data_IF_489698912556
#
_entry.id   IF_489698912556
#
_cell.length_a   1.000
_cell.length_b   1.000
_cell.length_c   1.000
_cell.angle_alpha   90.00
_cell.angle_beta   90.00
_cell.angle_gamma   90.00
#
_symmetry.space_group_name_H-M   'P 1'
#
loop_
_entity.id
_entity.type
_entity.pdbx_description
1 polymer ?
#
# COMPACT_ATOMS: atom_id res chain seq x y z
N UNK A 1 -18.98 15.68 -21.16
CA UNK A 1 -19.46 15.35 -19.92
C UNK A 1 -19.21 14.28 -19.40
N UNK A 2 -18.49 13.64 -18.35
CA UNK A 2 -17.90 12.47 -18.16
C UNK A 2 -19.01 12.04 -16.80
N UNK A 3 -19.60 12.19 -16.93
CA UNK A 3 -20.72 10.71 -15.89
C UNK A 3 -20.18 9.16 -16.05
N UNK A 4 -19.41 8.40 -15.46
CA UNK A 4 -18.99 7.58 -15.34
C UNK A 4 -18.50 6.94 -14.20
N UNK A 5 -18.26 7.78 -13.52
CA UNK A 5 -17.59 7.14 -12.34
C UNK A 5 -18.49 6.61 -11.63
N UNK A 6 -18.73 5.22 -11.28
CA UNK A 6 -18.69 4.36 -10.21
C UNK A 6 -18.40 5.25 -9.05
N UNK A 7 -19.58 5.54 -8.39
CA UNK A 7 -18.91 6.08 -6.72
C UNK A 7 -18.52 5.15 -6.21
N UNK A 8 -17.27 5.11 -5.64
CA UNK A 8 -16.25 4.53 -5.37
C UNK A 8 -16.03 5.24 -3.80
N UNK A 9 -16.31 4.05 -3.32
CA UNK A 9 -16.58 4.36 -1.38
C UNK A 9 -14.70 4.74 -1.33
N UNK A 10 -15.05 5.78 -0.96
CA UNK A 10 -13.06 6.50 -1.14
C UNK A 10 -13.77 7.36 0.42
N UNK A 11 -12.81 6.83 1.51
CA UNK A 11 -12.23 7.42 2.55
C UNK A 11 -10.66 7.95 2.21
N UNK A 12 -10.16 9.04 2.68
CA UNK A 12 -9.17 9.56 2.30
C UNK A 12 -7.84 8.68 3.17
N UNK A 13 -6.82 8.94 2.66
CA UNK A 13 -5.94 7.63 3.21
C UNK A 13 -5.18 8.53 4.44
N UNK A 14 -5.57 9.99 4.64
CA UNK A 14 -4.62 10.41 5.60
C UNK A 14 -5.95 11.39 6.65
N UNK A 15 -7.03 10.72 6.67
CA UNK A 15 -7.58 11.18 7.33
C UNK A 15 -7.68 10.70 9.12
N UNK A 16 -7.33 11.37 10.20
CA UNK A 16 -7.51 11.37 10.78
C UNK A 16 -8.80 11.02 11.61
N UNK A 17 -8.69 10.34 12.78
CA UNK A 17 -10.01 9.39 13.08
C UNK A 17 -11.22 10.40 13.94
N UNK A 18 -10.79 11.82 13.75
CA UNK A 18 -11.87 12.71 14.09
C UNK A 18 -11.76 13.57 12.88
N UNK A 19 -11.47 13.10 11.85
CA UNK A 19 -12.07 13.50 10.56
C UNK A 19 -13.14 13.19 9.77
N UNK A 20 -13.77 14.25 9.28
CA UNK A 20 -15.28 13.38 8.27
C UNK A 20 -15.12 13.22 7.52
N UNK A 21 -13.63 12.74 7.07
CA UNK A 21 -13.37 11.68 5.87
C UNK A 21 -13.17 10.54 6.17
N UNK A 22 -13.00 9.93 7.47
CA UNK A 22 -12.66 8.65 8.21
C UNK A 22 -14.71 8.03 8.06
N UNK A 23 -14.95 7.06 7.77
CA UNK A 23 -16.25 6.43 7.62
C UNK A 23 -16.30 5.33 8.06
N UNK A 24 -15.72 4.38 7.41
CA UNK A 24 -15.86 2.95 7.16
C UNK A 24 -14.72 2.44 7.99
N UNK A 25 -13.63 2.54 8.70
CA UNK A 25 -12.61 2.04 8.71
C UNK A 25 -12.07 2.38 9.71
N UNK A 26 -11.91 2.72 11.25
CA UNK A 26 -11.94 3.81 12.51
C UNK A 26 -11.46 2.86 13.45
N UNK A 27 -11.60 1.88 13.68
CA UNK A 27 -10.82 0.73 15.13
C UNK A 27 -10.11 -0.25 14.54
N UNK A 28 -8.86 -0.96 15.30
CA UNK A 28 -8.55 -2.18 14.89
C UNK A 28 -9.50 -3.28 14.86
N UNK A 29 -10.78 -3.03 15.31
CA UNK A 29 -11.36 -4.46 14.68
C UNK A 29 -11.65 -4.51 13.69
N UNK A 30 -12.16 -2.94 12.64
CA UNK A 30 -13.12 -3.00 11.63
C UNK A 30 -11.82 -3.34 10.76
N UNK A 31 -10.55 -2.97 10.68
CA UNK A 31 -9.24 -2.74 10.08
C UNK A 31 -8.73 -4.53 10.00
N UNK A 32 -8.36 -5.48 11.05
CA UNK A 32 -8.83 -6.74 11.00
C UNK A 32 -9.61 -8.01 10.54
N UNK A 33 -10.93 -7.06 10.50
CA UNK A 33 -12.45 -7.99 10.02
C UNK A 33 -12.35 -7.73 7.94
N UNK A 34 -11.67 -6.17 7.80
CA UNK A 34 -11.36 -5.83 6.51
C UNK A 34 -10.80 -6.54 5.68
N UNK A 35 -9.09 -6.74 6.48
CA UNK A 35 -8.11 -7.93 5.85
C UNK A 35 -8.43 -9.45 6.43
N UNK A 36 -9.63 -9.82 7.13
CA UNK A 36 -9.77 -11.07 7.11
C UNK A 36 -10.44 -11.19 6.11
N UNK A 37 -9.90 -12.17 5.17
CA UNK A 37 -10.49 -13.10 4.02
C UNK A 37 -10.34 -15.18 4.33
N UNK A 38 -11.32 -15.37 4.07
CA UNK A 38 -11.06 -17.14 4.16
C UNK A 38 -10.71 -17.23 5.25
N UNK A 39 -10.97 -16.70 6.54
CA UNK A 39 -9.91 -16.85 8.13
C UNK A 39 -9.22 -16.50 7.91
N UNK A 40 -8.19 -16.34 6.99
CA UNK A 40 -6.37 -15.72 7.03
C UNK A 40 -6.66 -14.34 6.78
N UNK A 41 -5.91 -14.09 7.74
CA UNK A 41 -5.47 -12.27 8.08
C UNK A 41 -4.64 -11.69 6.74
N UNK A 42 -4.97 -11.05 6.38
CA UNK A 42 -4.07 -9.95 4.52
C UNK A 42 -3.27 -8.91 5.33
N UNK A 43 -3.84 -8.86 6.66
CA UNK A 43 -2.58 -7.31 7.06
C UNK A 43 -1.06 -7.43 6.60
N UNK A 44 -0.99 -6.57 6.52
CA UNK A 44 0.60 -5.77 6.24
C UNK A 44 1.66 -6.23 7.45
N UNK A 45 2.83 -6.15 7.22
CA UNK A 45 3.39 -5.93 8.19
C UNK A 45 3.35 -5.12 8.87
N UNK A 46 2.91 -5.07 10.39
CA UNK A 46 2.32 -3.88 11.00
C UNK A 46 3.09 -3.42 12.14
N UNK A 47 3.32 -2.03 12.60
CA UNK A 47 4.84 -1.72 13.60
C UNK A 47 3.75 -2.22 14.88
N UNK A 48 5.20 -2.72 15.67
CA UNK A 48 5.11 -3.02 16.78
C UNK A 48 4.40 -2.68 18.02
N UNK A 49 4.05 -1.33 17.62
CA UNK A 49 3.44 -0.54 18.74
C UNK A 49 2.01 -1.32 18.84
N UNK A 50 1.89 -2.17 18.19
CA UNK A 50 0.82 -3.21 18.66
C UNK A 50 0.81 -4.17 19.64
N UNK A 51 1.98 -4.36 20.04
CA UNK A 51 2.43 -5.19 21.16
C UNK A 51 2.07 -4.46 22.39
N UNK A 52 0.97 -5.22 23.21
CA UNK A 52 0.95 -4.57 24.94
C UNK A 52 2.13 -3.66 25.16
N UNK A 53 1.77 -2.76 26.18
CA UNK A 53 2.63 -1.56 26.84
C UNK A 53 2.08 -2.37 28.37
N UNK A 54 2.60 -3.92 28.58
CA UNK A 54 2.78 -4.54 29.70
C UNK A 54 4.54 -4.22 30.01
N UNK A 55 4.76 -3.38 30.47
CA UNK A 55 6.19 -3.62 31.52
C UNK A 55 5.59 -4.85 31.98
N UNK A 56 6.89 -5.63 31.86
CA UNK A 56 7.49 -6.53 32.36
C UNK A 56 8.90 -6.45 31.69
N UNK A 57 9.42 -6.32 32.98
CA UNK A 57 10.89 -6.82 32.53
C UNK A 57 11.71 -8.50 32.35
N UNK A 58 12.39 -8.66 31.29
CA UNK A 58 12.36 -9.81 31.11
C UNK A 58 12.03 -10.40 29.64
N UNK A 59 12.60 -10.89 29.02
CA UNK A 59 12.60 -11.62 27.71
C UNK A 59 11.73 -12.81 27.78
N UNK A 60 10.65 -12.13 26.48
CA UNK A 60 9.99 -13.67 25.22
C UNK A 60 9.60 -12.85 24.35
N UNK A 61 9.91 -13.47 23.17
CA UNK A 61 9.30 -13.25 22.15
C UNK A 61 8.07 -12.35 21.28
N UNK A 62 8.02 -11.19 21.28
CA UNK A 62 7.01 -10.36 20.57
C UNK A 62 6.38 -10.98 19.86
N UNK A 63 5.04 -11.86 20.00
CA UNK A 63 4.70 -12.53 18.11
C UNK A 63 4.51 -11.51 17.40
N UNK A 64 5.29 -11.57 16.42
CA UNK A 64 4.90 -10.77 15.14
C UNK A 64 3.45 -11.48 14.42
N UNK A 65 2.73 -10.49 14.31
CA UNK A 65 1.21 -10.96 13.94
C UNK A 65 1.17 -11.41 13.17
N UNK A 66 1.57 -12.75 12.52
CA UNK A 66 1.60 -13.68 11.36
C UNK A 66 0.85 -13.12 10.10
N UNK A 67 0.87 -12.70 9.33
CA UNK A 67 -0.06 -13.01 8.02
C UNK A 67 -0.22 -14.15 7.55
N UNK A 68 -1.03 -15.35 8.28
CA UNK A 68 -1.27 -16.15 7.98
C UNK A 68 -2.02 -16.63 9.49
N UNK A 69 -2.26 -16.15 10.65
CA UNK A 69 -3.13 -16.40 11.86
C UNK A 69 -4.29 -16.10 11.19
N UNK A 70 -4.88 -17.22 12.06
CA UNK A 70 -6.52 -17.47 12.19
C UNK A 70 -7.19 -16.00 12.29
N UNK A 71 -8.33 -15.20 11.65
CA UNK A 71 -9.05 -14.13 11.76
C UNK A 71 -9.51 -13.82 13.16
N UNK A 72 -8.83 -14.38 14.51
CA UNK A 72 -9.74 -14.16 15.33
C UNK A 72 -9.41 -12.94 16.06
N UNK A 73 -9.93 -11.93 16.69
CA UNK A 73 -9.85 -10.66 17.64
C UNK A 73 -10.56 -11.44 18.68
N UNK A 74 -10.98 -11.92 19.53
CA UNK A 74 -11.11 -12.81 20.52
C UNK A 74 -10.13 -12.57 21.41
N UNK A 75 -8.35 -12.57 21.39
CA UNK A 75 -7.36 -12.52 22.01
C UNK A 75 -7.23 -10.66 22.42
N UNK A 76 -7.63 -9.93 22.14
CA UNK A 76 -7.30 -8.39 22.17
C UNK A 76 -8.82 -8.49 23.38
N UNK A 77 -8.35 -6.86 24.38
CA UNK A 77 -9.28 -6.85 24.69
C UNK A 77 -10.21 -6.27 24.20
N UNK A 78 -11.71 -5.61 25.29
CA UNK A 78 -12.93 -4.98 24.37
C UNK A 78 -12.53 -3.47 23.84
N UNK A 79 -11.06 -3.00 25.05
CA UNK A 79 -11.06 -1.47 24.70
C UNK A 79 -9.74 -1.78 23.21
N UNK A 80 -9.23 -2.65 23.18
CA UNK A 80 -8.17 -2.59 22.36
C UNK A 80 -8.81 -2.80 20.94
N UNK A 81 -9.64 -3.61 20.75
CA UNK A 81 -10.38 -3.94 20.00
C UNK A 81 -11.01 -2.23 19.30
N UNK A 82 -11.82 -1.79 20.17
CA UNK A 82 -12.18 -0.52 19.97
C UNK A 82 -11.55 0.69 20.16
N UNK A 83 -9.99 0.82 19.98
CA UNK A 83 -9.19 1.38 19.70
C UNK A 83 -9.22 1.93 18.58
N UNK A 84 -8.89 3.86 18.53
CA UNK A 84 -8.84 4.03 17.19
C UNK A 84 -7.67 4.10 16.51
N UNK A 85 -7.89 3.53 15.21
CA UNK A 85 -6.61 3.84 14.31
C UNK A 85 -6.17 4.58 13.49
N UNK A 86 -4.80 4.92 13.30
CA UNK A 86 -4.23 6.02 12.53
C UNK A 86 -3.25 5.38 11.14
N UNK A 87 -3.28 5.28 10.21
CA UNK A 87 -4.12 6.30 9.28
C UNK A 87 -5.47 5.21 9.42
N UNK A 88 -6.54 5.84 9.39
CA UNK A 88 -8.05 5.36 9.71
C UNK A 88 -8.45 5.36 7.90
N UNK A 89 -9.88 4.81 7.19
CA UNK A 89 -10.34 4.57 5.76
C UNK A 89 -9.38 3.22 5.28
N UNK A 90 -10.36 3.15 4.18
CA UNK A 90 -10.32 2.46 3.15
C UNK A 90 -9.42 2.57 2.15
N UNK A 91 -8.41 3.54 2.00
CA UNK A 91 -7.40 3.80 1.01
C UNK A 91 -6.27 2.87 1.97
N UNK A 92 -6.07 3.58 3.16
CA UNK A 92 -5.23 3.08 4.39
C UNK A 92 -5.42 1.39 4.06
N UNK A 93 -6.56 1.27 4.59
CA UNK A 93 -7.04 -0.14 4.86
C UNK A 93 -6.50 -1.07 3.87
N UNK A 94 -6.93 -0.87 2.54
CA UNK A 94 -6.56 -1.56 1.36
C UNK A 94 -4.86 -1.23 0.80
N UNK A 95 -4.07 -0.80 1.55
CA UNK A 95 -2.37 -0.88 1.01
C UNK A 95 -2.43 -2.62 0.36
N UNK A 96 -1.45 -2.40 -0.82
CA UNK A 96 -0.93 -2.92 -1.33
C UNK A 96 0.38 -3.40 -0.30
N UNK A 97 0.25 -4.89 -0.09
CA UNK A 97 1.63 -5.43 0.81
C UNK A 97 2.14 -6.36 0.29
N UNK A 98 2.12 -7.18 -1.27
CA UNK A 98 2.80 -8.05 -2.03
C UNK A 98 4.46 -7.43 -1.80
N UNK A 99 5.15 -8.57 -1.89
CA UNK A 99 6.28 -8.06 -2.10
C UNK A 99 7.14 -9.39 -2.87
N UNK A 100 7.98 -8.36 -3.88
CA UNK A 100 8.73 -9.34 -4.86
C UNK A 100 10.20 -9.31 -4.84
N UNK A 101 10.94 -10.31 -5.63
CA UNK A 101 12.12 -10.01 -5.19
C UNK A 101 12.50 -10.50 -6.40
N UNK A 102 13.57 -10.10 -7.41
CA UNK A 102 13.96 -10.25 -9.12
C UNK A 102 15.71 -10.91 -9.00
N UNK A 103 15.60 -11.55 -9.76
CA UNK A 103 17.11 -12.75 -9.39
C UNK A 103 17.24 -13.50 -10.83
N UNK A 104 18.67 -13.45 -10.96
CA UNK A 104 19.29 -14.14 -12.25
C UNK A 104 20.11 -15.02 -11.97
N UNK A 105 19.78 -16.50 -11.94
CA UNK A 105 20.67 -17.20 -11.71
C UNK A 105 21.42 -16.83 -9.95
N UNK A 106 22.19 -16.64 -9.66
CA UNK A 106 22.34 -16.34 -8.04
C UNK A 106 22.53 -14.94 -7.52
N UNK A 107 22.69 -13.82 -8.33
CA UNK A 107 22.64 -12.67 -8.47
C UNK A 107 20.88 -12.47 -8.23
N UNK A 108 20.61 -11.14 -6.99
CA UNK A 108 19.35 -10.58 -6.80
C UNK A 108 19.57 -9.24 -6.98
N UNK A 109 18.81 -8.71 -8.02
CA UNK A 109 18.70 -7.31 -8.21
C UNK A 109 18.15 -6.75 -7.08
N UNK A 110 18.62 -5.33 -6.76
CA UNK A 110 18.05 -4.28 -6.01
C UNK A 110 17.33 -3.62 -6.09
N UNK A 111 16.09 -3.73 -5.33
CA UNK A 111 14.39 -2.94 -6.10
C UNK A 111 14.73 -1.76 -5.05
N UNK A 112 15.27 -0.64 -5.45
CA UNK A 112 14.98 0.58 -4.41
C UNK A 112 13.92 1.68 -4.82
N UNK A 113 13.25 1.51 -3.31
CA UNK A 113 11.41 2.26 -3.36
C UNK A 113 11.80 3.55 -3.14
N UNK A 114 12.89 4.21 -3.01
CA UNK A 114 13.12 5.26 -2.98
C UNK A 114 12.67 6.55 -4.05
N UNK A 115 13.58 6.31 -4.68
CA UNK A 115 13.41 7.43 -6.11
C UNK A 115 11.89 7.68 -6.34
N UNK A 116 11.19 6.43 -6.45
CA UNK A 116 9.47 6.63 -6.84
C UNK A 116 8.47 7.66 -5.52
N UNK A 117 9.03 7.71 -4.86
CA UNK A 117 8.56 8.83 -3.86
C UNK A 117 8.57 10.41 -4.16
N UNK A 118 7.40 10.81 -3.93
CA UNK A 118 7.44 12.31 -3.87
C UNK A 118 7.58 12.95 -1.66
N UNK A 119 9.05 13.75 -2.07
CA UNK A 119 9.41 14.11 -0.59
C UNK A 119 8.66 14.78 0.18
N UNK A 120 7.77 15.93 -0.85
CA UNK A 120 6.91 16.82 -0.31
C UNK A 120 6.02 16.16 0.56
N UNK A 121 5.55 14.48 0.62
CA UNK A 121 4.74 13.91 1.36
C UNK A 121 5.10 13.14 3.08
N UNK A 122 6.36 13.19 2.93
CA UNK A 122 6.93 13.14 4.28
C UNK A 122 6.89 14.27 5.01
N UNK A 123 7.20 15.62 4.71
CA UNK A 123 6.79 16.87 5.97
C UNK A 123 5.46 17.40 6.25
N UNK A 124 4.14 16.89 5.02
CA UNK A 124 2.74 17.35 5.49
C UNK A 124 2.11 16.08 7.09
N UNK A 125 2.74 15.22 6.82
CA UNK A 125 2.59 14.19 8.21
C UNK A 125 3.08 14.81 9.24
N UNK A 126 4.36 15.31 9.57
CA UNK A 126 4.85 15.24 10.91
C UNK A 126 3.76 16.37 12.08
N UNK A 127 3.54 17.58 11.12
CA UNK A 127 2.45 18.34 12.29
C UNK A 127 1.77 17.72 12.60
N UNK A 128 0.31 17.31 11.97
CA UNK A 128 -0.99 16.84 12.29
C UNK A 128 -0.45 15.42 13.06
N UNK A 129 0.36 14.55 13.05
CA UNK A 129 0.62 13.34 13.95
C UNK A 129 1.17 14.25 15.50
N UNK A 130 1.81 14.61 15.80
CA UNK A 130 2.16 15.12 17.12
C UNK A 130 1.16 15.76 17.92
N UNK A 131 0.07 16.18 17.43
CA UNK A 131 -0.96 17.14 18.14
C UNK A 131 -2.46 15.62 18.39
N UNK A 132 -2.27 14.76 17.46
CA UNK A 132 -3.23 13.86 17.99
C UNK A 132 -2.61 12.41 18.62
N UNK A 133 -1.54 12.11 18.60
CA UNK A 133 -0.96 10.69 18.84
C UNK A 133 -1.20 10.25 20.34
N UNK A 134 -2.14 10.88 20.85
CA UNK A 134 -2.59 10.43 22.49
C UNK A 134 -3.99 9.62 21.77
N UNK A 135 -4.76 9.84 20.97
CA UNK A 135 -5.99 9.65 20.70
C UNK A 135 -6.54 8.40 19.69
N UNK A 136 -5.06 7.85 19.00
CA UNK A 136 -5.11 6.59 18.11
C UNK A 136 -4.51 5.77 18.56
N UNK A 137 -4.16 4.58 17.83
CA UNK A 137 -2.51 3.97 17.73
C UNK A 137 -2.30 3.83 16.41
N UNK A 138 -1.21 4.50 15.91
CA UNK A 138 -0.74 3.55 14.52
C UNK A 138 -0.50 2.65 14.42
N UNK A 139 -1.25 1.83 13.34
CA UNK A 139 -1.39 0.60 13.00
C UNK A 139 -0.60 0.30 11.74
N UNK A 140 0.34 1.17 10.99
CA UNK A 140 0.86 0.93 9.80
C UNK A 140 1.95 2.46 10.05
N UNK A 141 3.39 1.67 9.63
CA UNK A 141 4.36 2.69 9.01
C UNK A 141 3.82 3.65 7.91
N UNK A 142 3.48 4.75 8.33
CA UNK A 142 3.23 5.65 7.26
C UNK A 142 4.47 6.70 6.76
N UNK A 143 5.52 6.68 7.43
CA UNK A 143 6.57 6.92 6.74
C UNK A 143 7.25 6.19 5.57
N UNK A 144 6.64 4.57 5.30
CA UNK A 144 7.12 3.65 4.43
C UNK A 144 6.91 4.18 3.04
N UNK A 145 7.97 3.43 2.62
CA UNK A 145 7.96 4.03 0.66
C UNK A 145 6.69 2.98 -0.11
N UNK A 146 6.21 2.20 0.82
CA UNK A 146 4.79 1.03 0.40
C UNK A 146 3.73 2.23 0.52
N UNK A 147 3.73 2.40 1.80
CA UNK A 147 2.48 3.20 2.17
C UNK A 147 2.74 4.70 1.47
N UNK A 148 3.54 5.92 2.02
CA UNK A 148 3.30 7.03 0.53
C UNK A 148 3.30 6.83 -0.93
N UNK A 149 3.50 5.25 -1.17
CA UNK A 149 3.58 5.04 -2.92
C UNK A 149 1.57 4.72 -3.06
N UNK A 150 1.33 4.27 -1.83
CA UNK A 150 -0.28 3.92 -1.79
C UNK A 150 -0.96 4.73 -1.56
N UNK A 151 -0.37 5.90 -0.71
CA UNK A 151 -1.25 7.05 -0.07
C UNK A 151 -2.20 7.85 -1.02
N UNK A 152 -1.54 8.18 -2.72
CA UNK A 152 -2.40 8.54 -3.48
C UNK A 152 -3.29 8.43 -4.29
N UNK A 153 -4.78 7.68 -4.60
CA UNK A 153 -5.72 7.19 -4.69
C UNK A 153 -5.52 7.46 -6.34
N UNK A 154 -5.55 5.79 -6.92
CA UNK A 154 -5.75 6.04 -8.71
C UNK A 154 -6.55 7.24 -9.05
N UNK A 155 -7.14 8.04 -9.96
CA UNK A 155 -7.78 8.39 -10.82
C UNK A 155 -9.03 7.44 -11.36
N UNK A 156 -8.94 6.05 -11.85
CA UNK A 156 -9.56 5.33 -12.42
C UNK A 156 -8.94 3.66 -11.55
N UNK A 157 -10.32 2.61 -11.67
CA UNK A 157 -9.66 1.37 -11.11
C UNK A 157 -8.56 0.55 -11.70
N UNK A 158 -8.29 0.70 -13.11
CA UNK A 158 -7.14 0.64 -13.62
C UNK A 158 -6.00 1.21 -13.44
N UNK A 159 -5.43 0.92 -12.32
CA UNK A 159 -4.09 1.46 -12.24
C UNK A 159 -2.68 0.88 -12.00
N UNK A 160 -1.31 2.07 -12.44
CA UNK A 160 -0.24 1.12 -12.32
C UNK A 160 0.88 2.31 -11.27
N UNK A 161 1.19 1.77 -10.16
CA UNK A 161 1.73 2.30 -9.05
C UNK A 161 3.15 2.36 -9.10
N UNK A 162 4.26 2.82 -9.13
CA UNK A 162 5.54 2.04 -9.23
C UNK A 162 5.82 1.71 -8.15
N UNK A 163 6.80 0.46 -8.40
CA UNK A 163 6.94 -0.41 -6.88
C UNK A 163 8.53 0.05 -6.32
N UNK A 164 9.02 0.25 -7.10
CA UNK A 164 10.91 0.54 -7.12
C UNK A 164 11.48 0.73 -8.41
N UNK A 165 12.70 1.24 -8.52
CA UNK A 165 13.54 1.42 -9.59
C UNK A 165 15.05 -0.12 -9.60
N UNK A 166 15.16 -0.64 -10.54
CA UNK A 166 16.40 -1.27 -10.35
C UNK A 166 17.11 -0.41 -11.02
N UNK A 167 18.52 0.16 -10.94
CA UNK A 167 19.35 0.95 -11.42
C UNK A 167 20.46 0.58 -12.28
N UNK A 168 20.58 -1.26 -11.88
CA UNK A 168 21.55 -1.46 -13.26
C UNK A 168 20.52 -2.02 -14.63
N UNK A 169 21.15 -1.99 -15.40
CA UNK A 169 21.35 -2.48 -16.50
C UNK A 169 21.02 -3.95 -16.92
N UNK A 170 19.71 -4.29 -16.56
CA UNK A 170 19.25 -6.09 -16.83
C UNK A 170 19.52 -6.85 -18.90
N UNK A 171 20.67 -7.66 -18.77
CA UNK A 171 20.81 -7.68 -19.59
C UNK A 171 20.16 -8.38 -20.31
N UNK A 172 19.77 -8.71 -21.64
CA UNK A 172 19.11 -9.82 -22.41
C UNK A 172 19.14 -11.22 -22.11
N UNK A 173 18.14 -12.02 -21.47
CA UNK A 173 18.09 -13.37 -21.40
C UNK A 173 16.65 -14.05 -20.87
N UNK A 174 16.80 -15.01 -20.93
CA UNK A 174 15.55 -15.95 -20.20
C UNK A 174 15.40 -16.36 -19.24
N UNK A 175 16.43 -16.38 -18.32
CA UNK A 175 16.49 -16.79 -16.96
C UNK A 175 15.86 -16.18 -15.61
N UNK A 176 15.44 -15.16 -16.07
CA UNK A 176 14.68 -14.45 -14.88
C UNK A 176 13.85 -14.52 -13.90
N UNK A 177 14.11 -14.56 -12.47
CA UNK A 177 13.18 -15.25 -11.97
C UNK A 177 12.46 -14.03 -10.70
N UNK A 178 11.14 -14.23 -11.01
CA UNK A 178 10.51 -13.16 -9.68
C UNK A 178 10.07 -13.87 -9.07
N UNK A 179 10.37 -14.21 -7.52
CA UNK A 179 9.93 -14.38 -6.45
C UNK A 179 9.30 -14.04 -6.02
N UNK A 180 7.99 -14.04 -5.50
CA UNK A 180 7.07 -13.71 -4.64
C UNK A 180 7.43 -13.64 -3.00
N UNK A 181 8.10 -12.65 -2.15
CA UNK A 181 8.23 -12.98 -0.91
C UNK A 181 7.06 -12.97 0.30
N UNK A 182 6.37 -12.20 -0.63
CA UNK A 182 5.06 -11.85 0.30
C UNK A 182 4.32 -11.77 -1.03
N UNK A 183 2.78 -12.86 -0.24
CA UNK A 183 1.71 -12.57 -2.07
C UNK A 183 0.39 -12.52 -0.81
N UNK A 184 0.11 -11.80 -0.13
CA UNK A 184 -0.72 -12.01 0.79
C UNK A 184 -2.13 -10.90 0.54
N UNK A 185 -2.11 -10.20 -0.75
CA UNK A 185 -3.28 -9.07 -0.87
C UNK A 185 -4.23 -9.53 -1.73
N UNK A 186 -5.44 -9.44 -1.23
CA UNK A 186 -6.81 -10.36 -1.36
C UNK A 186 -7.10 -10.17 -2.84
N UNK A 187 -6.32 -9.90 -3.93
CA UNK A 187 -7.27 -9.75 -5.33
C UNK A 187 -8.03 -11.04 -5.78
N UNK A 188 -8.27 -11.83 -5.35
CA UNK A 188 -9.53 -12.79 -5.57
C UNK A 188 -10.35 -12.34 -4.80
N UNK A 189 -10.76 -12.42 -3.90
CA UNK A 189 -11.82 -11.65 -2.77
C UNK A 189 -12.25 -10.84 -3.32
N UNK A 190 -11.51 -9.69 -3.61
CA UNK A 190 -11.88 -8.46 -3.84
C UNK A 190 -11.96 -7.81 -5.03
N UNK A 191 -12.34 -8.90 -6.44
CA UNK A 191 -12.20 -9.27 -7.60
C UNK A 191 -11.39 -8.34 -8.19
N UNK A 192 -10.16 -8.24 -7.90
CA UNK A 192 -9.50 -7.36 -8.54
C UNK A 192 -8.29 -8.76 -9.25
N UNK A 193 -7.43 -8.07 -10.23
CA UNK A 193 -6.29 -8.31 -10.93
C UNK A 193 -5.10 -7.68 -10.69
N UNK A 194 -4.29 -8.46 -10.45
CA UNK A 194 -2.34 -7.49 -10.11
C UNK A 194 -1.66 -8.18 -10.80
N UNK A 195 -0.49 -7.42 -11.30
CA UNK A 195 0.86 -7.89 -11.68
C UNK A 195 1.98 -6.59 -11.80
N UNK A 196 2.91 -7.49 -11.56
CA UNK A 196 3.94 -6.62 -11.66
C UNK A 196 4.54 -6.25 -13.59
N UNK A 197 4.95 -5.14 -13.35
CA UNK A 197 5.55 -4.67 -14.67
C UNK A 197 6.79 -4.34 -14.50
N UNK A 198 7.70 -4.82 -15.28
CA UNK A 198 8.80 -4.19 -15.70
C UNK A 198 8.93 -3.58 -16.74
N UNK A 199 9.12 -2.20 -16.48
CA UNK A 199 9.24 -1.23 -17.89
C UNK A 199 10.61 -0.20 -17.91
N UNK A 200 11.45 0.32 -18.71
CA UNK A 200 12.24 1.44 -18.85
C UNK A 200 11.90 2.61 -18.94
N UNK A 201 12.27 3.31 -18.38
CA UNK A 201 11.79 5.09 -18.47
C UNK A 201 12.34 5.48 -19.39
N UNK A 202 11.11 6.46 -20.24
CA UNK A 202 11.58 6.94 -21.74
C UNK A 202 11.57 8.72 -20.88
N UNK A 203 12.10 9.53 -21.82
CA UNK A 203 12.30 10.85 -21.62
C UNK A 203 10.48 11.43 -21.67
N UNK A 204 9.48 10.91 -21.80
CA UNK A 204 8.12 11.03 -22.15
C UNK A 204 7.59 9.73 -21.78
N UNK A 205 7.58 9.48 -20.41
CA UNK A 205 6.80 8.88 -19.85
C UNK A 205 6.90 7.16 -20.75
N UNK A 206 6.02 5.94 -19.99
CA UNK A 206 5.62 5.11 -20.70
C UNK A 206 5.21 5.17 -22.06
N UNK A 207 5.40 4.08 -23.35
CA UNK A 207 4.57 3.94 -24.40
C UNK A 207 3.67 4.94 -24.58
N UNK A 208 3.37 5.97 -25.36
CA UNK A 208 2.80 6.90 -25.33
C UNK A 208 2.30 6.84 -26.99
N UNK A 209 2.27 5.80 -27.36
CA UNK A 209 1.61 5.82 -29.11
C UNK A 209 0.62 6.60 -29.45
N UNK A 210 -0.28 6.80 -28.19
CA UNK A 210 -1.80 7.26 -28.61
C UNK A 210 -1.40 9.04 -28.41
N UNK A 211 -0.79 9.51 -27.74
CA UNK A 211 -0.34 10.59 -28.20
C UNK A 211 0.35 11.26 -29.29
N UNK A 212 1.46 10.94 -29.66
CA UNK A 212 1.93 10.54 -30.96
C UNK A 212 1.38 10.68 -32.27
N UNK A 213 -0.12 9.36 -32.56
CA UNK A 213 -1.04 9.39 -32.89
C UNK A 213 -2.05 11.08 -32.96
N UNK A 214 -1.82 11.13 -31.95
CA UNK A 214 -2.41 12.16 -31.45
C UNK A 214 -1.90 13.57 -32.17
N UNK A 215 -0.80 13.95 -32.36
CA UNK A 215 0.13 14.93 -33.17
C UNK A 215 0.32 14.67 -34.58
N UNK A 216 -0.02 13.54 -34.93
CA UNK A 216 0.33 13.00 -36.36
C UNK A 216 -1.11 13.75 -36.90
N UNK A 217 -2.24 13.34 -36.51
CA UNK A 217 -3.77 13.43 -36.76
C UNK A 217 -3.54 14.91 -37.11
N UNK A 218 -3.28 15.63 -35.96
CA UNK A 218 -3.62 17.04 -35.70
C UNK A 218 -2.64 18.01 -36.97
N UNK A 219 -1.46 16.87 -36.95
CA UNK A 219 -0.45 17.74 -38.60
C UNK A 219 -1.06 17.28 -39.69
N UNK A 220 -1.48 16.75 -39.88
CA UNK A 220 -2.42 16.18 -40.98
C UNK A 220 -3.78 16.99 -41.10
N UNK A 221 -4.52 17.94 -40.21
CA UNK A 221 -5.91 18.83 -40.76
C UNK A 221 -5.27 19.94 -40.53
N UNK A 222 -3.96 20.35 -40.17
CA UNK A 222 -3.35 21.34 -40.49
C UNK A 222 -2.29 21.39 -41.72
N UNK A 223 -2.53 20.44 -41.76
CA UNK A 223 -2.19 20.38 -43.94
C UNK A 223 -2.68 20.61 -44.90
#
# INVERSE_FOLDING_TARGET
IFTNFKTFLSDESQALVNDCKCNYIKTFEDIYNFRCVNNIQTLPEMNNDLGSTTTTIGGKDSEKVNSKGRCDVSWLSEEERRRKIFPCGLVSASIFNDKIRLSLNDKIFDIDKFPVLNYYDFFSYIKKHKKYASDYKVWIHTFSADYKNWFHPPMTSSFIKPYGVIFEDLQPGDNYQIEFTQNTWPAKHWKAKKSFQLVTLRAVGNSAYELAYSFFLLAIIYL
#
